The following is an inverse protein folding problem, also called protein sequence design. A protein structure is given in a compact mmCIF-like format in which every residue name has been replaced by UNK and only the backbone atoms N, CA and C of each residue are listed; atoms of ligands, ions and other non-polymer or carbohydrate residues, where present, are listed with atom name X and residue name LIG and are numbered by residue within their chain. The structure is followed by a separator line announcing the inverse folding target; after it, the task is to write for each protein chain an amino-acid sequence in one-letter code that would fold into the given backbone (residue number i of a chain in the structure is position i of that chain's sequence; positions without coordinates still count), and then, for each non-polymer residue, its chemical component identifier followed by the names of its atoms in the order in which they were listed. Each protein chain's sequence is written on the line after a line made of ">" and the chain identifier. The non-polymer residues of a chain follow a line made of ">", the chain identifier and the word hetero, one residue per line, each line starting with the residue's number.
data_IF_651654485840
#
_entry.id   IF_651654485840
#
_cell.length_a   1.000
_cell.length_b   1.000
_cell.length_c   1.000
_cell.angle_alpha   90.00
_cell.angle_beta   90.00
_cell.angle_gamma   90.00
#
_symmetry.space_group_name_H-M   'P 1'
#
loop_
_entity.id
_entity.type
_entity.pdbx_description
1 polymer ?
#
# COMPACT_ATOMS: atom_id res chain seq x y z
N UNK A 1 13.61 29.13 12.37
CA UNK A 1 14.69 28.42 11.49
C UNK A 1 13.85 26.77 11.24
N UNK A 2 12.44 26.57 12.02
CA UNK A 2 11.72 24.85 11.87
C UNK A 2 11.58 24.85 10.55
N UNK A 3 11.18 25.52 10.08
CA UNK A 3 10.18 25.55 8.50
C UNK A 3 11.15 24.63 7.35
N UNK A 4 12.15 25.17 7.30
CA UNK A 4 13.01 24.61 6.32
C UNK A 4 13.47 23.35 6.84
N UNK A 5 13.68 22.72 7.76
CA UNK A 5 13.72 21.22 8.72
C UNK A 5 12.89 20.41 8.61
N UNK A 6 11.93 20.80 8.37
CA UNK A 6 10.13 20.32 8.09
C UNK A 6 10.21 20.13 6.66
N UNK A 7 10.58 20.90 5.40
CA UNK A 7 10.13 20.64 4.24
C UNK A 7 11.53 20.17 3.34
N UNK A 8 12.57 19.84 3.96
CA UNK A 8 13.70 18.79 3.81
C UNK A 8 12.74 17.50 4.03
N UNK A 9 12.38 17.35 5.31
CA UNK A 9 12.32 16.37 5.99
C UNK A 9 10.53 15.62 4.72
N UNK A 10 9.64 16.58 4.71
CA UNK A 10 9.01 16.08 4.13
C UNK A 10 9.26 15.32 2.28
N UNK A 11 10.29 16.09 1.92
CA UNK A 11 10.79 15.92 0.60
C UNK A 11 11.07 14.12 0.24
N UNK A 12 12.20 14.31 1.81
CA UNK A 12 12.83 12.44 1.87
C UNK A 12 11.81 11.60 1.90
N UNK A 13 10.92 12.29 2.64
CA UNK A 13 9.11 10.75 3.52
C UNK A 13 8.59 10.55 1.67
N UNK A 14 8.69 11.85 0.76
CA UNK A 14 7.96 11.74 -1.05
C UNK A 14 8.60 10.98 -1.59
N UNK A 15 10.03 10.71 -1.44
CA UNK A 15 11.04 10.05 -2.34
C UNK A 15 10.98 8.89 -1.65
N UNK A 16 11.16 8.31 -0.44
CA UNK A 16 11.46 7.28 0.02
C UNK A 16 9.50 6.35 -0.33
N UNK A 17 8.55 7.04 -0.30
CA UNK A 17 6.99 5.75 -0.52
C UNK A 17 7.56 6.42 -2.31
N UNK A 18 7.41 7.17 -3.13
CA UNK A 18 7.41 6.87 -4.71
C UNK A 18 8.51 5.61 -4.39
N UNK A 19 9.90 5.36 -4.04
CA UNK A 19 10.70 4.06 -4.12
C UNK A 19 10.32 3.06 -3.99
N UNK A 20 9.26 2.61 -2.65
CA UNK A 20 8.62 1.59 -2.28
C UNK A 20 7.89 1.08 -3.08
N UNK A 21 6.60 2.14 -3.75
CA UNK A 21 5.44 2.09 -4.75
C UNK A 21 6.23 1.26 -6.08
N UNK A 22 7.24 1.95 -6.17
CA UNK A 22 7.89 2.07 -7.54
C UNK A 22 8.21 0.32 -7.65
N UNK A 23 9.02 -0.15 -6.88
CA UNK A 23 9.45 -1.45 -6.50
C UNK A 23 8.71 -2.77 -6.91
N UNK A 24 7.55 -2.55 -5.76
CA UNK A 24 6.05 -2.96 -5.42
C UNK A 24 5.09 -3.08 -6.79
N UNK A 25 5.70 -2.06 -8.05
CA UNK A 25 4.92 -1.88 -9.22
C UNK A 25 5.77 -2.85 -9.93
N UNK A 26 7.00 -3.01 -10.45
CA UNK A 26 7.77 -3.14 -10.87
C UNK A 26 7.98 -5.09 -10.47
N UNK A 27 7.85 -5.33 -9.27
CA UNK A 27 7.90 -6.70 -9.01
C UNK A 27 7.21 -7.38 -8.81
N UNK A 28 5.90 -6.59 -8.34
CA UNK A 28 4.61 -6.98 -7.60
C UNK A 28 4.99 -7.45 -6.17
N UNK A 29 4.25 -8.40 -6.04
CA UNK A 29 4.83 -9.06 -3.98
C UNK A 29 5.85 -9.25 -3.51
N UNK A 30 6.37 -8.43 -2.88
CA UNK A 30 7.96 -8.47 -2.13
C UNK A 30 7.69 -8.76 -0.61
N UNK A 31 8.83 -9.72 0.03
CA UNK A 31 9.00 -10.00 1.09
C UNK A 31 9.74 -8.35 1.73
N UNK A 32 9.40 -8.89 3.03
CA UNK A 32 9.34 -7.57 3.81
C UNK A 32 10.73 -6.92 3.96
N UNK A 33 11.67 -8.44 4.32
CA UNK A 33 13.08 -8.02 4.44
C UNK A 33 13.69 -7.46 2.85
N UNK A 34 13.03 -7.97 1.56
CA UNK A 34 13.66 -8.14 0.25
C UNK A 34 13.24 -6.37 -0.24
N UNK A 35 12.03 -6.08 -0.08
CA UNK A 35 11.85 -4.14 0.02
C UNK A 35 12.48 -3.48 0.23
N UNK A 36 12.71 -3.95 2.17
CA UNK A 36 13.41 -2.83 2.65
C UNK A 36 15.23 -2.65 2.08
N UNK A 37 15.62 -3.71 1.66
CA UNK A 37 16.94 -4.05 1.27
C UNK A 37 17.16 -2.95 0.14
N UNK A 38 16.12 -3.42 -0.77
CA UNK A 38 16.31 -2.64 -2.26
C UNK A 38 16.04 -1.63 -2.26
N UNK A 39 15.06 -1.23 -1.59
CA UNK A 39 14.67 0.38 -1.20
C UNK A 39 15.84 1.18 -0.85
N UNK A 40 16.60 0.34 0.88
CA UNK A 40 17.06 1.02 1.71
C UNK A 40 18.79 1.46 0.67
N UNK A 41 19.21 0.69 -0.44
CA UNK A 41 20.27 0.53 -1.39
C UNK A 41 20.19 1.48 -2.18
N UNK A 42 18.49 2.09 -2.98
CA UNK A 42 18.48 2.67 -3.59
C UNK A 42 18.05 4.14 -3.52
N UNK A 43 17.77 4.00 -2.07
CA UNK A 43 17.67 5.49 -1.37
C UNK A 43 18.39 5.96 -1.04
N UNK A 44 19.72 5.29 -0.31
CA UNK A 44 20.94 5.63 0.49
C UNK A 44 20.65 5.79 2.10
N UNK A 45 19.47 5.08 2.87
CA UNK A 45 18.69 5.25 3.75
C UNK A 45 19.12 4.07 4.64
N UNK A 46 19.28 4.24 6.01
CA UNK A 46 19.64 3.34 6.87
C UNK A 46 18.40 2.01 6.72
N UNK A 47 18.80 0.92 6.47
CA UNK A 47 17.39 0.00 6.44
C UNK A 47 16.44 -0.06 7.32
N UNK A 48 16.91 0.49 8.77
CA UNK A 48 16.05 0.45 9.86
C UNK A 48 15.20 1.85 9.58
N UNK A 49 15.11 3.03 9.27
CA UNK A 49 13.97 3.92 8.61
C UNK A 49 13.43 3.38 7.32
N UNK A 50 14.14 2.92 6.54
CA UNK A 50 13.37 2.12 5.11
C UNK A 50 11.99 0.80 5.90
N UNK A 51 12.35 0.53 6.77
CA UNK A 51 11.62 -0.46 7.81
C UNK A 51 10.44 -0.07 8.18
N UNK A 52 10.63 1.15 8.68
CA UNK A 52 9.70 1.57 9.26
C UNK A 52 8.85 2.17 8.88
N UNK A 53 9.13 3.34 7.54
CA UNK A 53 8.40 3.32 6.62
C UNK A 53 7.49 2.61 5.84
N UNK A 54 7.86 1.56 5.33
CA UNK A 54 7.20 0.30 4.95
C UNK A 54 6.28 -0.26 5.59
N UNK A 55 6.42 -0.43 6.84
CA UNK A 55 5.77 -0.69 7.79
C UNK A 55 4.25 0.01 8.28
N UNK A 56 5.34 1.66 8.37
CA UNK A 56 3.95 3.01 8.64
C UNK A 56 2.96 2.54 6.98
N UNK A 57 3.42 2.75 6.27
CA UNK A 57 2.74 2.59 4.92
C UNK A 57 1.71 1.20 4.78
N UNK A 58 1.99 0.62 5.19
CA UNK A 58 1.18 -0.95 5.79
C UNK A 58 -0.16 -0.63 6.92
N UNK A 59 0.33 -0.32 7.62
CA UNK A 59 -0.65 0.65 8.81
C UNK A 59 -1.70 1.66 8.19
N UNK A 60 -1.10 2.58 7.68
CA UNK A 60 -1.72 3.66 6.85
C UNK A 60 -3.13 2.95 5.62
N UNK A 61 -3.11 1.60 5.29
CA UNK A 61 -3.29 0.68 3.85
C UNK A 61 -2.52 1.26 2.79
N UNK A 62 -1.51 2.51 3.15
CA UNK A 62 -1.10 2.27 1.20
C UNK A 62 -0.29 1.26 0.89
N UNK A 63 -0.03 0.43 1.76
CA UNK A 63 0.53 -1.27 1.33
C UNK A 63 -0.32 -2.06 1.70
N UNK A 64 -0.92 -3.21 1.06
CA UNK A 64 -1.03 -4.69 1.51
C UNK A 64 -0.40 -5.31 1.81
N UNK A 65 -0.68 -6.02 3.47
CA UNK A 65 0.30 -7.33 3.66
C UNK A 65 -0.75 -8.53 3.03
N UNK A 66 0.01 -9.45 2.48
CA UNK A 66 -0.35 -10.92 2.08
C UNK A 66 0.39 -11.63 2.85
N UNK A 67 -0.38 -12.42 4.04
CA UNK A 67 0.24 -13.43 4.74
C UNK A 67 0.38 -15.00 3.78
N UNK A 68 1.32 -15.70 3.44
CA UNK A 68 1.02 -16.59 2.58
C UNK A 68 1.99 -17.72 3.54
N UNK A 69 1.47 -18.96 4.58
CA UNK A 69 1.66 -19.40 5.49
C UNK A 69 2.80 -19.00 6.32
N UNK A 70 3.79 -19.04 6.49
CA UNK A 70 4.80 -18.82 7.66
C UNK A 70 5.75 -17.47 7.08
N UNK A 71 5.14 -17.10 6.78
CA UNK A 71 5.87 -15.49 5.25
C UNK A 71 4.61 -14.71 5.05
N UNK A 72 5.07 -13.55 5.16
CA UNK A 72 4.30 -12.70 4.42
C UNK A 72 4.84 -11.12 3.41
N UNK A 73 4.11 -10.82 2.35
CA UNK A 73 4.75 -10.00 1.11
C UNK A 73 4.13 -8.50 1.55
N UNK A 74 4.18 -7.86 0.85
CA UNK A 74 4.00 -6.25 0.60
C UNK A 74 3.42 -6.38 -0.85
N UNK A 75 2.39 -5.51 -1.04
CA UNK A 75 1.98 -5.50 -2.31
C UNK A 75 0.72 -4.10 -2.58
N UNK A 76 0.97 -3.71 -3.83
CA UNK A 76 0.25 -2.54 -4.11
C UNK A 76 -1.77 -2.60 -3.51
N UNK A 77 -2.50 -1.84 -2.94
CA UNK A 77 -4.02 -1.67 -2.84
C UNK A 77 -4.61 -2.18 -3.93
N UNK A 78 -4.76 -2.95 -4.91
CA UNK A 78 -5.05 -3.48 -6.04
C UNK A 78 -4.72 -4.40 -6.63
N UNK A 79 -3.22 -4.88 -6.94
CA UNK A 79 -2.67 -5.65 -7.46
C UNK A 79 -2.55 -6.98 -6.40
N UNK A 80 -3.02 -7.41 -5.77
CA UNK A 80 -3.07 -8.15 -4.89
C UNK A 80 -3.58 -9.92 -5.46
N UNK A 81 -2.80 -10.75 -5.54
CA UNK A 81 -3.00 -11.96 -6.47
C UNK A 81 -4.48 -12.39 -5.86
N UNK A 82 -5.23 -13.00 -7.23
CA UNK A 82 -6.66 -13.45 -6.68
C UNK A 82 -6.36 -14.55 -5.49
N UNK A 83 -5.58 -15.50 -5.06
CA UNK A 83 -5.54 -15.78 -4.20
C UNK A 83 -4.86 -15.60 -3.15
N UNK A 84 -4.74 -14.63 -2.86
CA UNK A 84 -4.21 -13.51 -1.78
C UNK A 84 -5.70 -12.77 -1.09
N UNK A 85 -6.29 -12.97 -1.33
CA UNK A 85 -7.73 -12.77 -1.27
C UNK A 85 -8.05 -13.67 -0.25
N UNK A 86 -7.48 -13.90 0.99
CA UNK A 86 -7.58 -14.87 2.06
C UNK A 86 -6.79 -14.01 3.21
N UNK A 87 -6.87 -12.79 3.38
CA UNK A 87 -6.60 -11.89 4.43
C UNK A 87 -8.04 -11.77 5.63
N UNK A 88 -8.10 -12.68 6.53
CA UNK A 88 -8.96 -12.50 7.41
C UNK A 88 -9.78 -11.38 7.84
N UNK A 89 -9.03 -9.69 8.07
CA UNK A 89 -8.86 -8.87 7.91
C UNK A 89 -9.90 -7.94 6.88
N UNK A 90 -9.55 -8.47 6.24
CA UNK A 90 -10.27 -7.99 4.67
C UNK A 90 -11.67 -8.53 4.77
N UNK A 91 -11.73 -10.17 5.25
CA UNK A 91 -12.77 -10.53 5.14
C UNK A 91 -13.88 -10.14 6.64
N UNK A 92 -12.85 -9.67 7.34
CA UNK A 92 -14.00 -9.13 8.80
C UNK A 92 -14.38 -7.56 8.13
N UNK A 93 -13.69 -6.74 7.37
CA UNK A 93 -14.63 -5.45 6.86
C UNK A 93 -15.31 -5.78 5.76
N UNK A 94 -14.79 -7.15 4.82
CA UNK A 94 -16.01 -6.83 3.64
C UNK A 94 -17.31 -7.79 4.43
N UNK A 95 -17.43 -8.32 5.58
CA UNK A 95 -18.48 -9.03 6.14
C UNK A 95 -19.13 -7.65 7.00
N UNK A 96 -18.30 -6.97 7.59
CA UNK A 96 -19.04 -5.60 8.66
C UNK A 96 -19.73 -4.61 7.71
N UNK A 97 -19.01 -4.51 5.86
CA UNK A 97 -19.93 -3.83 5.00
C UNK A 97 -20.49 -4.53 4.18
N UNK A 98 -20.80 -5.95 3.89
CA UNK A 98 -21.52 -6.89 3.11
C UNK A 98 -20.92 -6.61 1.81
N UNK A 99 -19.56 -6.13 1.67
CA UNK A 99 -19.40 -6.05 -0.08
C UNK A 99 -18.94 -7.38 -0.72
N UNK A 100 -19.50 -7.72 -2.05
CA UNK A 100 -20.36 -8.77 -3.28
C UNK A 100 -18.85 -9.23 -3.11
N UNK A 101 -18.52 -10.54 -3.19
CA UNK A 101 -17.06 -11.14 -3.51
C UNK A 101 -16.66 -10.40 -4.60
N UNK A 102 -16.65 -10.30 -5.84
CA UNK A 102 -16.22 -9.72 -6.85
C UNK A 102 -15.85 -8.19 -6.97
N UNK A 103 -16.09 -7.67 -5.93
CA UNK A 103 -15.68 -6.29 -5.79
C UNK A 103 -14.14 -6.03 -5.86
N UNK A 104 -13.41 -6.62 -6.51
CA UNK A 104 -11.47 -6.75 -6.65
C UNK A 104 -11.04 -4.89 -7.44
N UNK A 105 -11.78 -3.93 -7.76
CA UNK A 105 -11.61 -2.61 -7.96
C UNK A 105 -12.05 -1.88 -6.50
N UNK A 106 -11.16 -0.91 -6.77
CA UNK A 106 -10.35 0.50 -6.10
C UNK A 106 -11.91 0.96 -5.60
N UNK A 107 -11.94 0.26 -3.92
CA UNK A 107 -12.81 1.33 -3.04
C UNK A 107 -12.87 2.66 -3.10
N UNK A 108 -13.47 3.21 -4.34
CA UNK A 108 -14.23 4.43 -4.74
C UNK A 108 -14.04 4.91 -3.02
N UNK A 109 -13.41 6.38 -2.64
CA UNK A 109 -13.86 6.97 -1.15
C UNK A 109 -15.28 7.35 -1.36
N UNK A 110 -16.12 7.53 -0.37
CA UNK A 110 -17.80 8.45 -0.53
C UNK A 110 -18.05 9.65 -2.19
N UNK A 111 -16.71 10.37 -1.99
CA UNK A 111 -16.47 11.59 -2.97
C UNK A 111 -16.53 11.11 -4.37
N UNK A 112 -15.65 9.87 -5.14
CA UNK A 112 -15.57 9.23 -6.12
C UNK A 112 -16.31 8.89 -6.34
N UNK A 113 -17.33 7.84 -5.46
CA UNK A 113 -18.83 7.24 -5.47
C UNK A 113 -19.52 8.48 -6.02
N UNK A 114 -19.83 9.62 -5.33
CA UNK A 114 -20.68 10.43 -5.97
C UNK A 114 -20.34 11.21 -6.83
N UNK A 115 -19.10 11.33 -7.41
CA UNK A 115 -19.00 11.96 -8.50
C UNK A 115 -18.68 10.98 -9.60
N UNK A 116 -18.89 9.62 -9.78
CA UNK A 116 -18.77 8.80 -10.69
C UNK A 116 -20.51 8.41 -10.84
N UNK A 117 -21.25 8.30 -9.94
CA UNK A 117 -23.09 8.89 -10.21
C UNK A 117 -23.84 9.74 -11.05
N UNK A 118 -23.27 10.89 -9.84
CA UNK A 118 -23.19 12.37 -10.95
C UNK A 118 -22.77 12.72 -12.21
N UNK A 119 -22.09 12.05 -12.82
CA UNK A 119 -21.54 11.57 -14.37
C UNK A 119 -21.72 10.51 -14.96
N UNK A 120 -22.74 9.92 -14.64
CA UNK A 120 -24.29 8.94 -15.26
C UNK A 120 -22.98 7.69 -15.95
N UNK A 121 -21.59 7.63 -14.99
CA UNK A 121 -20.80 5.90 -15.42
C UNK A 121 -20.96 4.51 -14.71
N UNK A 122 -22.38 4.04 -14.95
CA UNK A 122 -22.73 3.20 -14.38
C UNK A 122 -22.06 2.02 -15.42
N UNK A 123 -20.97 1.11 -15.18
CA UNK A 123 -20.82 -0.18 -15.55
C UNK A 123 -21.21 -1.33 -13.78
#
# INVERSE_FOLDING_TARGET
>A
MQKANDEVQASKRGELQALIIEELQKEGGLAFAELAARVADRSNLPLQQVKSAIQYMGQVGRLSRVVNGKSFRYWMPGDLPTDAVRDPDRQVVRRKFSLPPNMNHEVLSPLQWSLRHLLGQTN
#
